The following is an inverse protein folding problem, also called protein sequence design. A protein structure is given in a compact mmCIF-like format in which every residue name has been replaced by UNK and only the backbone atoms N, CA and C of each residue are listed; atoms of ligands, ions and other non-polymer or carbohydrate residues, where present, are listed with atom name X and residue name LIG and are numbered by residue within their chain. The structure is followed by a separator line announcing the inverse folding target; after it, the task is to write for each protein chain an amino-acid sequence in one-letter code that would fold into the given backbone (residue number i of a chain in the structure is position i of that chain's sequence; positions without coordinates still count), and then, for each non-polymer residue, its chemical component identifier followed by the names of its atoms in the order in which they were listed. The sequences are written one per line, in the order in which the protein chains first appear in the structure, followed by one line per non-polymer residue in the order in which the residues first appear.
data_IF_134869253306
#
_entry.id   IF_134869253306
#
_cell.length_a   1.000
_cell.length_b   1.000
_cell.length_c   1.000
_cell.angle_alpha   90.00
_cell.angle_beta   90.00
_cell.angle_gamma   90.00
#
_symmetry.space_group_name_H-M   'P 1'
#
loop_
_entity.id
_entity.type
_entity.pdbx_description
1 polymer ?
#
# COMPACT_ATOMS: atom_id res chain seq x y z
N UNK A 1 -0.06 -10.60 25.25
CA UNK A 1 -0.54 -10.84 24.01
C UNK A 1 0.34 -11.83 23.60
N UNK A 2 -0.15 -12.56 22.88
CA UNK A 2 0.43 -13.16 21.69
C UNK A 2 1.25 -12.51 20.59
N UNK A 3 2.82 -12.18 20.79
CA UNK A 3 2.91 -11.57 19.19
C UNK A 3 2.14 -12.01 17.57
N UNK A 4 1.46 -11.01 17.53
CA UNK A 4 0.83 -11.16 16.26
C UNK A 4 1.99 -10.64 14.61
N UNK A 5 1.83 -11.36 13.95
CA UNK A 5 2.64 -10.62 12.54
C UNK A 5 2.17 -9.42 12.03
N UNK A 6 1.62 -8.86 13.05
CA UNK A 6 1.08 -7.06 12.93
C UNK A 6 1.67 -6.33 13.94
N UNK A 7 2.35 -7.25 14.86
CA UNK A 7 3.00 -6.56 15.95
C UNK A 7 4.21 -5.51 15.16
N UNK A 8 5.26 -5.99 14.57
CA UNK A 8 6.29 -5.28 14.01
C UNK A 8 5.62 -3.72 13.38
N UNK A 9 4.63 -3.67 12.55
CA UNK A 9 3.42 -2.39 12.25
C UNK A 9 3.41 -1.72 12.95
N UNK A 10 2.48 -2.33 14.06
CA UNK A 10 2.01 -1.52 15.08
C UNK A 10 3.32 -0.69 15.80
N UNK A 11 4.59 -1.51 15.90
CA UNK A 11 5.22 -0.64 16.59
C UNK A 11 6.12 0.48 15.78
N UNK A 12 6.28 -0.07 14.48
CA UNK A 12 7.06 0.98 13.11
C UNK A 12 5.85 2.10 12.94
N UNK A 13 4.79 2.01 13.58
CA UNK A 13 3.50 3.14 13.30
C UNK A 13 3.96 4.42 14.38
N UNK A 14 4.17 4.11 15.27
CA UNK A 14 4.84 5.36 16.52
C UNK A 14 5.80 5.97 16.00
N UNK A 15 6.62 5.58 14.67
CA UNK A 15 7.93 6.53 14.82
C UNK A 15 7.46 7.11 13.10
N UNK A 16 6.43 6.81 12.62
CA UNK A 16 6.11 7.18 11.17
C UNK A 16 6.37 9.19 10.89
N UNK A 17 6.45 9.74 12.33
CA UNK A 17 5.66 11.03 11.87
C UNK A 17 6.86 11.56 13.12
N UNK A 18 7.91 12.54 12.79
CA UNK A 18 8.32 13.82 13.74
C UNK A 18 7.44 14.15 14.45
N UNK A 19 8.06 14.96 15.57
CA UNK A 19 7.55 15.36 16.70
C UNK A 19 6.88 16.46 16.31
N UNK A 20 6.71 17.27 15.51
CA UNK A 20 6.04 18.18 14.70
C UNK A 20 4.58 17.60 13.23
N UNK A 21 4.87 16.19 13.70
CA UNK A 21 3.59 15.30 13.46
C UNK A 21 3.78 15.45 11.31
N UNK A 22 5.30 16.12 10.72
CA UNK A 22 5.68 15.41 9.43
C UNK A 22 5.95 14.18 9.36
N UNK A 23 5.54 13.32 8.31
CA UNK A 23 5.60 11.95 7.91
C UNK A 23 7.42 11.68 7.33
N UNK A 24 7.84 11.40 7.99
CA UNK A 24 9.60 10.71 7.97
C UNK A 24 9.11 9.05 6.59
N UNK A 25 10.26 9.62 5.25
CA UNK A 25 10.04 9.03 4.34
C UNK A 25 10.63 7.76 5.05
N UNK A 26 11.50 7.16 5.60
CA UNK A 26 12.42 5.98 5.99
C UNK A 26 11.23 5.40 6.55
N UNK A 27 10.85 5.63 7.98
CA UNK A 27 9.83 5.09 8.77
C UNK A 27 9.10 4.74 8.05
N UNK A 28 8.47 5.39 7.51
CA UNK A 28 6.78 5.16 6.37
C UNK A 28 7.04 3.81 5.65
N UNK A 29 7.98 3.81 5.11
CA UNK A 29 8.29 3.01 3.89
C UNK A 29 8.59 1.16 4.35
N UNK A 30 9.65 1.55 5.57
CA UNK A 30 9.59 0.17 6.34
C UNK A 30 8.19 -0.29 7.24
N UNK A 31 7.14 0.84 7.49
CA UNK A 31 6.37 0.03 8.27
C UNK A 31 5.58 -0.25 6.86
N UNK A 32 5.22 0.15 5.53
CA UNK A 32 4.49 -0.53 4.27
C UNK A 32 5.45 -1.79 4.26
N UNK A 33 6.46 -1.67 4.24
CA UNK A 33 7.17 -2.84 3.85
C UNK A 33 6.39 -4.46 4.75
N UNK A 34 6.49 -3.96 6.29
CA UNK A 34 5.45 -4.98 6.81
C UNK A 34 4.83 -5.71 6.17
N UNK A 35 3.84 -5.41 5.70
CA UNK A 35 2.50 -5.67 5.18
C UNK A 35 3.03 -6.93 4.45
N UNK A 36 3.84 -6.86 3.49
CA UNK A 36 4.21 -7.78 2.59
C UNK A 36 4.13 -9.27 3.29
N UNK A 37 4.89 -9.64 4.00
CA UNK A 37 4.71 -11.21 4.92
C UNK A 37 3.47 -11.69 5.35
N UNK A 38 2.83 -10.02 5.34
CA UNK A 38 1.73 -10.42 5.98
C UNK A 38 0.68 -10.87 4.53
N UNK A 39 0.60 -10.16 3.61
CA UNK A 39 0.12 -10.62 2.13
C UNK A 39 0.46 -12.41 2.02
N UNK A 40 1.75 -12.80 1.91
CA UNK A 40 2.10 -13.84 1.72
C UNK A 40 1.35 -14.91 2.65
N UNK A 41 0.73 -14.32 3.84
CA UNK A 41 -0.20 -15.30 4.43
C UNK A 41 -1.30 -16.02 3.70
N UNK A 42 -1.76 -14.74 2.83
CA UNK A 42 -3.54 -15.03 2.57
C UNK A 42 -2.79 -15.84 0.98
N UNK A 43 -1.77 -16.39 0.44
CA UNK A 43 -1.54 -17.19 -0.61
C UNK A 43 -1.38 -16.61 -1.93
N UNK A 44 -1.78 -17.22 -2.99
CA UNK A 44 -1.38 -16.84 -4.60
C UNK A 44 -2.07 -16.02 -4.66
N UNK A 45 -3.48 -15.69 -4.31
CA UNK A 45 -4.48 -14.59 -3.91
C UNK A 45 -4.24 -12.94 -4.04
N UNK A 46 -3.43 -12.67 -3.38
CA UNK A 46 -2.59 -11.96 -2.87
C UNK A 46 -1.35 -11.18 -3.48
N UNK A 47 -0.69 -12.60 -4.71
CA UNK A 47 0.40 -12.29 -5.12
C UNK A 47 0.47 -10.82 -6.06
N UNK A 48 -0.72 -10.51 -7.16
CA UNK A 48 -0.78 -8.99 -7.34
C UNK A 48 -0.60 -8.02 -7.01
N UNK A 49 -1.48 -8.18 -5.37
CA UNK A 49 -1.46 -6.86 -4.82
C UNK A 49 -0.24 -6.54 -4.12
N UNK A 50 0.39 -7.94 -3.33
CA UNK A 50 1.96 -7.89 -3.25
C UNK A 50 2.77 -6.92 -4.13
N UNK A 51 2.79 -7.61 -5.50
CA UNK A 51 3.97 -7.40 -6.45
C UNK A 51 3.39 -5.60 -6.44
N UNK A 52 1.91 -4.79 -7.23
CA UNK A 52 1.80 -3.61 -6.94
C UNK A 52 2.80 -2.73 -5.73
N UNK A 53 2.39 -3.13 -4.38
CA UNK A 53 2.45 -2.21 -3.11
C UNK A 53 3.85 -2.48 -2.84
N UNK A 54 4.72 -3.94 -3.56
CA UNK A 54 6.50 -3.78 -3.35
C UNK A 54 6.82 -2.72 -4.64
N UNK A 55 6.41 -2.85 -5.47
CA UNK A 55 6.73 -1.86 -6.86
C UNK A 55 6.95 -0.42 -6.07
N UNK A 56 5.78 0.20 -5.84
CA UNK A 56 5.27 1.52 -5.45
C UNK A 56 6.20 2.02 -4.17
N UNK A 57 6.60 0.99 -3.02
CA UNK A 57 7.58 1.25 -2.15
C UNK A 57 8.66 1.46 -2.82
N UNK A 58 9.33 0.25 -3.84
CA UNK A 58 10.94 0.09 -4.20
C UNK A 58 11.31 1.54 -4.99
N UNK A 59 10.12 2.63 -5.57
CA UNK A 59 9.96 3.63 -6.25
C UNK A 59 10.28 4.23 -5.64
N UNK A 60 9.53 4.93 -4.22
CA UNK A 60 9.67 5.70 -3.33
C UNK A 60 11.19 5.50 -2.54
N UNK A 61 11.48 4.25 -2.32
CA UNK A 61 13.11 3.88 -1.80
C UNK A 61 13.81 4.51 -2.68
N UNK A 62 13.64 4.18 -3.73
CA UNK A 62 14.95 4.80 -4.97
C UNK A 62 15.05 6.21 -4.90
N UNK A 63 13.73 7.19 -4.77
CA UNK A 63 13.86 8.34 -4.76
C UNK A 63 14.77 8.75 -3.84
N UNK A 64 14.20 8.02 -2.43
CA UNK A 64 14.66 8.85 -1.10
C UNK A 64 16.28 8.08 -1.21
N UNK A 65 17.18 7.36 -1.88
CA UNK A 65 18.44 6.86 -1.76
C UNK A 65 19.26 7.73 -2.44
N UNK A 66 18.46 8.20 -3.60
CA UNK A 66 18.87 9.35 -4.49
C UNK A 66 19.67 10.69 -3.55
N UNK A 67 18.86 10.95 -2.34
CA UNK A 67 19.29 12.21 -1.53
C UNK A 67 18.42 12.37 -0.35
N UNK A 68 18.80 11.12 0.47
CA UNK A 68 18.11 10.90 2.16
C UNK A 68 17.68 12.13 2.85
N UNK A 69 18.60 13.48 2.66
CA UNK A 69 18.86 14.64 3.45
C UNK A 69 17.46 15.40 2.92
N UNK A 70 17.62 15.29 1.35
CA UNK A 70 16.42 16.13 0.58
C UNK A 70 15.12 15.95 0.86
N UNK A 71 15.38 13.87 0.78
CA UNK A 71 14.00 13.61 1.02
C UNK A 71 13.69 12.64 2.41
N UNK A 72 14.41 13.15 3.71
CA UNK A 72 13.75 13.15 5.14
C UNK A 72 12.39 12.92 5.33
N UNK A 73 11.61 14.27 4.49
CA UNK A 73 10.26 13.92 4.17
C UNK A 73 9.49 13.47 3.10
N UNK A 74 8.50 12.57 3.67
CA UNK A 74 7.84 11.94 2.50
C UNK A 74 7.31 13.18 1.55
N UNK A 75 6.72 14.16 1.85
CA UNK A 75 5.85 15.10 0.80
C UNK A 75 7.12 15.78 0.28
N UNK A 76 8.44 15.52 0.67
CA UNK A 76 9.39 16.01 -0.35
C UNK A 76 10.02 16.06 -1.41
N UNK A 77 9.56 14.45 -1.93
CA UNK A 77 9.72 13.86 -3.54
C UNK A 77 8.56 14.70 -4.27
N UNK A 78 7.21 14.55 -3.55
CA UNK A 78 6.15 14.94 -4.01
C UNK A 78 5.89 16.76 -4.44
N UNK A 79 6.44 17.73 -3.79
CA UNK A 79 6.68 18.61 -3.84
C UNK A 79 7.66 19.34 -5.14
N UNK A 80 8.70 18.56 -5.24
CA UNK A 80 9.74 18.85 -6.08
C UNK A 80 8.88 18.13 -7.78
N UNK A 81 8.35 17.06 -7.40
CA UNK A 81 7.56 16.27 -8.68
C UNK A 81 6.41 17.41 -9.26
N UNK A 82 5.65 18.03 -8.27
CA UNK A 82 4.40 19.30 -8.41
C UNK A 82 5.24 20.09 -9.28
N UNK A 83 6.48 20.95 -8.53
CA UNK A 83 7.17 22.36 -8.91
C UNK A 83 7.84 21.68 -10.26
N UNK A 84 8.33 20.75 -10.65
CA UNK A 84 8.83 20.18 -11.99
C UNK A 84 7.72 19.77 -13.40
N UNK A 85 6.57 19.94 -12.52
CA UNK A 85 5.50 18.88 -13.39
C UNK A 85 5.46 17.69 -14.23
N UNK A 86 5.90 16.89 -13.05
CA UNK A 86 6.70 15.78 -13.19
C UNK A 86 5.25 14.93 -12.53
N UNK A 87 4.83 14.78 -11.96
CA UNK A 87 4.00 14.78 -11.01
C UNK A 87 2.99 13.53 -11.54
N UNK A 88 2.35 14.04 -12.62
CA UNK A 88 1.06 13.20 -13.39
C UNK A 88 2.13 11.75 -13.95
N UNK A 89 3.29 11.76 -14.03
CA UNK A 89 3.86 10.62 -15.01
C UNK A 89 3.68 9.30 -14.09
N UNK A 90 3.45 8.10 -14.88
CA UNK A 90 3.06 7.30 -14.38
C UNK A 90 4.33 6.43 -13.87
N UNK A 91 5.73 6.94 -13.51
CA UNK A 91 6.76 6.09 -13.74
C UNK A 91 6.68 7.29 -11.93
N UNK A 92 6.37 8.62 -11.53
CA UNK A 92 6.62 9.48 -10.61
C UNK A 92 6.51 9.00 -9.37
N UNK A 93 6.81 9.76 -8.02
CA UNK A 93 7.20 9.34 -7.15
C UNK A 93 5.38 9.65 -6.08
N UNK A 94 4.57 10.53 -6.89
CA UNK A 94 3.33 10.91 -6.52
C UNK A 94 2.69 10.00 -7.26
N UNK A 95 2.53 9.26 -8.07
CA UNK A 95 1.65 8.12 -8.88
C UNK A 95 1.97 7.08 -7.77
N UNK A 96 3.05 6.92 -7.45
CA UNK A 96 3.69 5.64 -6.34
C UNK A 96 2.62 5.76 -5.56
N UNK A 97 2.97 6.64 -4.39
CA UNK A 97 2.31 7.11 -3.14
C UNK A 97 0.75 7.37 -3.33
N UNK A 98 0.37 7.33 -4.62
CA UNK A 98 -1.39 7.38 -4.54
C UNK A 98 -1.43 5.97 -4.83
N UNK A 99 -0.99 5.13 -5.42
CA UNK A 99 -1.44 3.80 -5.73
C UNK A 99 -1.14 3.13 -4.48
N UNK A 100 0.05 3.10 -4.15
CA UNK A 100 0.45 2.95 -2.59
C UNK A 100 -0.62 3.01 -1.49
N UNK A 101 -1.21 4.12 -1.86
CA UNK A 101 -2.00 4.25 -0.35
C UNK A 101 -3.27 4.15 -0.82
N UNK A 102 -4.08 4.00 -1.66
CA UNK A 102 -5.26 2.76 -2.60
C UNK A 102 -5.14 1.81 -1.85
N UNK A 103 -4.12 0.99 -1.97
CA UNK A 103 -3.75 -0.35 -2.07
C UNK A 103 -3.89 -0.48 0.02
N UNK A 104 -3.67 0.34 0.43
CA UNK A 104 -3.94 0.14 2.04
C UNK A 104 -4.81 0.52 2.73
N UNK A 105 -5.66 1.48 1.53
CA UNK A 105 -6.79 1.25 1.84
C UNK A 105 -8.20 0.02 1.51
N UNK A 106 -8.12 -0.41 0.29
CA UNK A 106 -8.37 -1.86 0.08
C UNK A 106 -8.08 -2.66 1.24
N UNK A 107 -6.40 -3.20 1.81
CA UNK A 107 -6.23 -3.59 3.03
C UNK A 107 -6.47 -3.57 3.95
N UNK A 108 -7.11 -2.38 4.67
CA UNK A 108 -8.08 -1.85 5.94
C UNK A 108 -9.22 -2.24 5.48
N UNK A 109 -9.75 -2.28 4.72
CA UNK A 109 -11.68 -2.84 4.27
C UNK A 109 -11.61 -4.20 4.34
N UNK A 110 -10.31 -5.47 3.79
CA UNK A 110 -10.36 -5.96 3.16
C UNK A 110 -9.50 -6.90 5.30
N UNK A 111 -9.25 -6.27 5.97
CA UNK A 111 -9.31 -6.49 7.14
C UNK A 111 -10.17 -6.42 7.98
N UNK A 112 -11.15 -5.50 8.15
CA UNK A 112 -12.09 -5.22 8.40
C UNK A 112 -13.31 -6.10 8.03
N UNK A 113 -13.51 -6.55 6.63
CA UNK A 113 -14.57 -7.52 6.49
C UNK A 113 -13.95 -8.79 7.18
N UNK A 114 -12.74 -9.37 6.89
CA UNK A 114 -12.60 -10.45 7.82
C UNK A 114 -12.70 -10.63 9.23
N UNK A 115 -12.67 -9.29 9.58
CA UNK A 115 -13.53 -9.25 11.65
C UNK A 115 -14.82 -9.23 11.49
N UNK A 116 -15.18 -8.91 10.55
CA UNK A 116 -16.64 -8.93 10.79
C UNK A 116 -17.35 -10.04 10.22
N UNK A 117 -17.15 -10.85 9.56
CA UNK A 117 -17.32 -11.93 8.45
C UNK A 117 -16.50 -12.75 8.80
N UNK A 118 -16.33 -13.35 9.91
CA UNK A 118 -16.24 -14.53 10.14
C UNK A 118 -16.63 -15.84 9.10
N UNK A 119 -17.31 -15.74 8.48
CA UNK A 119 -17.70 -16.49 7.60
C UNK A 119 -17.62 -16.82 6.46
N UNK A 120 -16.90 -15.65 5.66
CA UNK A 120 -17.07 -15.15 4.44
C UNK A 120 -15.76 -16.30 4.23
N UNK A 121 -15.68 -16.43 2.58
CA UNK A 121 -14.32 -16.60 2.12
C UNK A 121 -13.96 -15.41 1.79
N UNK A 122 -12.54 -16.07 1.90
CA UNK A 122 -11.40 -14.73 1.30
C UNK A 122 -11.68 -13.74 -0.39
N UNK A 123 -12.16 -14.99 -1.19
CA UNK A 123 -12.70 -14.26 -2.24
C UNK A 123 -13.74 -13.40 -1.89
N UNK A 124 -15.04 -13.41 -0.93
CA UNK A 124 -16.33 -12.90 -0.56
C UNK A 124 -15.63 -11.02 0.10
N UNK A 125 -14.55 -11.70 0.66
CA UNK A 125 -14.04 -10.11 1.20
C UNK A 125 -13.05 -9.42 0.48
N UNK A 126 -12.44 -10.35 -0.40
CA UNK A 126 -11.50 -9.38 -1.54
C UNK A 126 -12.69 -8.37 -1.95
N UNK A 127 -13.70 -9.53 -2.93
CA UNK A 127 -14.67 -8.33 -4.35
C UNK A 127 -15.00 -7.34 -3.02
N UNK A 128 -15.70 -7.70 -2.26
CA UNK A 128 -16.57 -6.65 -1.32
C UNK A 128 -15.45 -5.58 -1.05
N UNK A 129 -14.24 -5.81 -0.60
CA UNK A 129 -13.42 -4.65 -0.25
C UNK A 129 -13.08 -4.51 -1.73
N UNK A 130 -12.49 -4.91 -2.72
CA UNK A 130 -12.02 -4.02 -4.04
C UNK A 130 -13.04 -3.39 -4.26
N UNK A 131 -14.62 -3.83 -4.69
CA UNK A 131 -15.75 -2.66 -4.80
C UNK A 131 -15.78 -1.45 -4.49
N UNK A 132 -16.18 -1.39 -2.65
CA UNK A 132 -15.54 -0.32 -2.24
C UNK A 132 -14.49 0.42 -2.22
N UNK A 133 -13.36 0.23 -2.35
CA UNK A 133 -11.82 0.93 -2.18
C UNK A 133 -11.10 0.96 -3.98
N UNK A 134 -10.76 -0.08 -4.28
CA UNK A 134 -9.90 0.48 -6.06
C UNK A 134 -10.73 0.23 -7.08
N UNK A 135 -12.10 -0.61 -7.39
CA UNK A 135 -12.58 -0.81 -8.51
C UNK A 135 -12.86 0.97 -9.17
N UNK A 136 -13.19 1.94 -8.20
CA UNK A 136 -13.30 3.45 -8.95
C UNK A 136 -12.30 3.79 -9.65
N UNK A 137 -11.38 3.59 -9.45
CA UNK A 137 -9.40 3.90 -10.04
C UNK A 137 -9.21 2.60 -10.88
N UNK A 138 -9.56 1.63 -11.41
CA UNK A 138 -9.10 0.62 -12.23
C UNK A 138 -9.87 0.87 -13.43
N UNK A 139 -9.58 1.33 -14.48
CA UNK A 139 -10.19 0.97 -15.94
C UNK A 139 -10.68 -0.43 -16.13
N UNK A 140 -11.18 -0.62 -17.47
CA UNK A 140 -12.36 -1.97 -17.01
C UNK A 140 -11.42 -2.80 -17.62
N UNK A 141 -9.94 -2.84 -17.95
CA UNK A 141 -9.04 -3.92 -18.25
C UNK A 141 -8.85 -4.12 -16.56
N UNK A 142 -7.84 -3.53 -15.88
CA UNK A 142 -7.52 -3.47 -14.58
C UNK A 142 -8.59 -3.94 -13.93
N UNK A 143 -9.87 -3.80 -13.72
CA UNK A 143 -10.82 -4.25 -13.01
C UNK A 143 -11.03 -6.11 -13.66
N UNK A 144 -11.12 -6.07 -14.37
CA UNK A 144 -11.09 -7.88 -15.30
C UNK A 144 -10.53 -8.49 -14.74
N UNK A 145 -9.18 -8.35 -14.55
CA UNK A 145 -8.01 -9.16 -14.00
C UNK A 145 -8.13 -9.42 -12.11
N UNK A 146 -8.55 -7.99 -11.55
CA UNK A 146 -8.57 -8.90 -10.25
C UNK A 146 -9.79 -9.38 -9.78
N UNK A 147 -11.07 -8.97 -10.33
CA UNK A 147 -12.39 -9.78 -10.88
C UNK A 147 -11.67 -11.25 -10.93
N UNK A 148 -11.27 -12.02 -12.09
CA UNK A 148 -10.77 -13.22 -12.47
C UNK A 148 -10.17 -13.92 -11.14
N UNK A 149 -9.10 -13.46 -10.92
CA UNK A 149 -7.84 -14.10 -9.66
C UNK A 149 -8.49 -13.96 -8.81
N UNK A 150 -9.69 -13.38 -7.88
CA UNK A 150 -10.19 -13.34 -7.20
C UNK A 150 -11.10 -14.80 -6.52
N UNK A 151 -11.99 -15.00 -8.25
CA UNK A 151 -12.73 -15.61 -7.94
C UNK A 151 -12.51 -16.98 -8.36
N UNK A 152 -10.83 -17.48 -8.76
CA UNK A 152 -10.05 -18.85 -8.82
C UNK A 152 -9.62 -19.47 -7.04
N UNK A 153 -10.45 -18.68 -6.57
CA UNK A 153 -10.08 -19.19 -5.14
C UNK A 153 -11.48 -19.85 -4.50
#
# INVERSE_FOLDING_TARGET
MAETVFTPSLEGMKHVKAENGVILTKPFLEVCKQILPVLDKFGAAMAIVKSDIGGNITRLENKYSSDPSKYEHLYSMIQEEVQNKTAKGSSSCTNGLLWLTRAMDFLVELFRNLLEHPDWTMSQACTDSYTKTLKKFHGWLASSSFTVESFTL
#
